data_IF_807632915072
#
_entry.id   IF_807632915072
#
_cell.length_a   1.000
_cell.length_b   1.000
_cell.length_c   1.000
_cell.angle_alpha   90.00
_cell.angle_beta   90.00
_cell.angle_gamma   90.00
#
_symmetry.space_group_name_H-M   'P 1'
#
loop_
_entity.id
_entity.type
_entity.pdbx_description
1 polymer ?
#
# COMPACT_ATOMS: atom_id res chain seq x y z
N UNK A 1 15.05 14.34 3.36
CA UNK A 1 13.25 14.74 4.04
C UNK A 1 13.05 13.43 4.09
N UNK A 2 12.80 12.41 2.85
CA UNK A 2 12.11 11.35 2.95
C UNK A 2 12.81 10.27 4.71
N UNK A 3 14.18 10.19 4.24
CA UNK A 3 14.71 9.67 5.78
C UNK A 3 13.64 9.86 6.97
N UNK A 4 13.93 11.15 7.28
CA UNK A 4 13.62 11.73 8.57
C UNK A 4 12.48 11.32 8.84
N UNK A 5 10.86 11.57 7.62
CA UNK A 5 9.79 11.09 7.81
C UNK A 5 9.75 9.61 7.97
N UNK A 6 10.36 9.01 7.05
CA UNK A 6 10.82 7.32 7.15
C UNK A 6 10.75 6.53 8.48
N UNK A 7 11.86 7.22 9.55
CA UNK A 7 12.60 6.96 10.59
C UNK A 7 11.04 7.75 11.30
N UNK A 8 10.24 8.47 11.28
CA UNK A 8 9.82 8.68 12.45
C UNK A 8 8.12 8.54 12.40
N UNK A 9 8.00 8.02 10.59
CA UNK A 9 6.84 6.98 10.54
C UNK A 9 7.07 5.56 11.37
N UNK A 10 8.13 4.77 10.39
CA UNK A 10 8.54 3.47 11.88
C UNK A 10 8.60 3.62 13.43
N UNK A 11 8.90 4.63 14.12
CA UNK A 11 8.97 4.80 15.04
C UNK A 11 7.87 4.92 15.85
N UNK A 12 6.75 5.32 14.87
CA UNK A 12 5.04 5.50 15.40
C UNK A 12 4.16 4.27 14.80
N UNK A 13 4.98 3.38 14.36
CA UNK A 13 3.74 2.15 14.24
C UNK A 13 3.60 1.88 12.24
N UNK A 14 3.81 2.86 11.81
CA UNK A 14 3.79 3.84 10.28
C UNK A 14 4.58 2.67 9.33
N UNK A 15 4.31 2.92 8.01
CA UNK A 15 5.36 2.04 6.98
C UNK A 15 4.82 2.33 5.81
N UNK A 16 6.46 2.76 5.27
CA UNK A 16 5.98 3.45 3.38
C UNK A 16 5.95 2.36 2.68
N UNK A 17 4.81 2.23 1.94
CA UNK A 17 4.35 0.93 0.98
C UNK A 17 4.68 1.21 -0.55
N UNK A 18 5.02 0.54 -1.29
CA UNK A 18 4.83 0.88 -2.55
C UNK A 18 3.82 -0.22 -3.36
N UNK A 19 2.88 0.61 -2.97
CA UNK A 19 1.63 0.40 -3.73
C UNK A 19 0.94 1.54 -3.35
N UNK A 20 -0.44 1.43 -4.80
CA UNK A 20 -1.29 2.26 -4.90
C UNK A 20 -2.40 2.79 -4.03
N UNK A 21 -2.99 3.90 -3.14
CA UNK A 21 -3.76 3.79 -2.44
C UNK A 21 -5.45 3.96 -3.44
N UNK A 22 -6.08 3.51 -3.26
CA UNK A 22 -7.43 3.12 -3.72
C UNK A 22 -8.52 3.57 -2.27
N UNK A 23 -9.36 4.72 -2.71
CA UNK A 23 -10.92 4.59 -1.46
C UNK A 23 -12.29 4.69 -2.50
N UNK A 24 -12.80 4.50 -1.50
CA UNK A 24 -14.26 3.81 -2.15
C UNK A 24 -15.23 4.42 -0.59
N UNK A 25 -16.16 5.16 -0.91
CA UNK A 25 -17.07 5.93 0.58
C UNK A 25 -16.24 6.34 1.83
N UNK A 26 -15.40 6.96 1.37
CA UNK A 26 -14.47 7.40 2.68
C UNK A 26 -13.58 6.27 3.49
N UNK A 27 -13.27 5.43 2.97
CA UNK A 27 -12.28 4.21 3.39
C UNK A 27 -11.08 3.99 2.43
N UNK A 28 -9.88 3.36 2.69
CA UNK A 28 -9.11 3.44 1.93
C UNK A 28 -8.70 1.70 1.83
N UNK A 29 -7.67 1.13 0.97
CA UNK A 29 -7.57 -0.18 0.03
C UNK A 29 -6.46 0.31 0.07
N UNK A 30 -5.08 -0.82 0.34
CA UNK A 30 -3.87 -0.37 -0.87
C UNK A 30 -3.81 -1.84 -1.62
N UNK A 31 -3.35 -1.41 -3.12
CA UNK A 31 -3.21 -2.52 -3.84
C UNK A 31 -1.75 -2.35 -3.82
N UNK A 32 -1.07 -3.60 -3.58
CA UNK A 32 0.54 -3.82 -3.43
C UNK A 32 1.38 -5.10 -4.45
N UNK A 33 2.30 -5.16 -4.32
CA UNK A 33 2.83 -6.36 -5.66
C UNK A 33 4.13 -5.87 -6.28
N UNK A 34 4.80 -6.88 -6.52
CA UNK A 34 5.66 -6.37 -6.87
C UNK A 34 6.04 -5.60 -8.35
N UNK A 35 6.80 -4.59 -8.74
CA UNK A 35 7.35 -4.13 -9.58
C UNK A 35 6.75 -4.11 -11.09
N UNK A 36 6.38 -3.52 -11.58
CA UNK A 36 5.73 -4.24 -13.20
C UNK A 36 4.14 -5.35 -13.10
N UNK A 37 4.11 -5.69 -11.98
CA UNK A 37 2.49 -6.64 -11.57
C UNK A 37 1.11 -5.74 -11.91
N UNK A 38 1.15 -4.18 -12.66
CA UNK A 38 0.22 -3.95 -12.94
C UNK A 38 -0.65 -2.74 -11.92
N UNK A 39 0.11 -2.70 -11.10
CA UNK A 39 -0.67 -1.21 -9.91
C UNK A 39 -0.97 -0.04 -10.41
N UNK A 40 -0.53 0.44 -11.40
CA UNK A 40 -0.96 1.76 -12.00
C UNK A 40 -2.05 1.47 -12.92
N UNK A 41 -2.20 0.45 -13.80
CA UNK A 41 -3.05 -0.37 -14.53
C UNK A 41 -4.38 -0.57 -13.76
N UNK A 42 -4.25 -0.81 -12.88
CA UNK A 42 -5.66 -1.46 -11.83
C UNK A 42 -5.73 0.09 -11.04
N UNK A 43 -5.00 0.90 -10.49
CA UNK A 43 -5.66 2.48 -10.35
C UNK A 43 -5.79 2.94 -11.01
N UNK A 44 -5.34 2.86 -12.50
CA UNK A 44 -6.78 3.66 -13.45
C UNK A 44 -7.70 3.24 -14.21
N UNK A 45 -7.77 1.79 -14.04
CA UNK A 45 -9.13 1.08 -14.22
C UNK A 45 -9.97 1.30 -12.99
N UNK A 46 -9.68 1.60 -11.91
CA UNK A 46 -10.95 1.77 -11.17
C UNK A 46 -12.39 2.55 -11.04
N UNK A 47 -13.31 2.14 -11.70
CA UNK A 47 -14.24 3.11 -11.82
C UNK A 47 -14.83 3.81 -10.67
N UNK A 48 -15.95 4.69 -10.57
CA UNK A 48 -16.72 5.28 -9.45
C UNK A 48 -17.47 4.44 -8.98
N UNK A 49 -17.82 3.99 -7.64
CA UNK A 49 -17.43 5.34 -6.15
C UNK A 49 -15.89 4.85 -6.06
N UNK A 50 -15.17 3.79 -6.93
CA UNK A 50 -13.76 3.77 -6.31
C UNK A 50 -12.76 5.25 -6.90
N UNK A 51 -11.96 5.62 -6.19
CA UNK A 51 -11.41 6.38 -6.28
C UNK A 51 -9.46 6.47 -6.10
N UNK A 52 -8.83 6.06 -7.59
CA UNK A 52 -7.22 6.12 -6.83
C UNK A 52 -6.77 7.59 -6.54
N UNK A 53 -5.96 7.47 -5.70
CA UNK A 53 -5.56 8.46 -4.73
C UNK A 53 -4.20 8.55 -4.54
N UNK A 54 -3.17 7.19 -5.14
CA UNK A 54 -2.08 7.64 -5.63
C UNK A 54 -1.62 5.73 -6.11
N UNK A 55 -0.75 5.81 -7.18
CA UNK A 55 -0.62 4.72 -7.77
C UNK A 55 0.46 4.39 -7.84
N UNK A 56 1.73 4.62 -7.03
CA UNK A 56 2.94 4.32 -7.04
C UNK A 56 3.72 3.87 -5.24
N UNK A 57 3.68 4.95 -4.35
CA UNK A 57 3.71 4.83 -2.93
C UNK A 57 2.31 5.21 -2.04
N UNK A 58 2.10 4.62 -0.82
CA UNK A 58 1.68 4.81 -0.10
C UNK A 58 1.96 5.40 1.35
N UNK A 59 2.17 6.33 2.29
CA UNK A 59 2.62 6.42 3.41
C UNK A 59 1.26 5.68 4.54
N UNK A 60 1.57 4.81 5.58
CA UNK A 60 0.83 4.39 6.20
C UNK A 60 1.36 5.13 7.51
N UNK A 61 0.29 5.76 8.37
CA UNK A 61 0.37 6.47 9.77
C UNK A 61 -0.89 5.39 10.38
N UNK A 62 0.32 5.22 11.98
CA UNK A 62 -0.89 4.58 12.71
C UNK A 62 -1.14 5.86 14.06
N UNK A 63 -2.19 5.90 14.49
CA UNK A 63 -2.99 6.74 15.42
C UNK A 63 -3.20 6.07 16.36
N UNK A 64 -2.99 6.92 17.75
CA UNK A 64 -2.83 6.89 19.27
C UNK A 64 -4.46 5.46 19.39
N UNK A 65 -5.62 5.58 18.79
CA UNK A 65 -6.45 4.23 18.72
C UNK A 65 -6.16 2.93 18.02
N UNK A 66 -4.90 3.03 17.76
CA UNK A 66 -4.11 1.88 16.59
C UNK A 66 -4.66 1.51 15.33
N UNK A 67 -5.42 2.09 14.69
CA UNK A 67 -6.16 2.25 13.60
C UNK A 67 -5.44 2.59 12.28
N UNK A 68 -5.05 2.41 11.47
CA UNK A 68 -4.32 3.13 10.03
C UNK A 68 -4.83 3.77 9.04
N UNK A 69 -3.82 4.71 8.80
CA UNK A 69 -4.50 5.87 7.59
C UNK A 69 -3.41 5.53 6.49
N UNK A 70 -4.40 5.21 5.36
CA UNK A 70 -3.49 5.75 4.52
C UNK A 70 -2.88 7.35 3.79
N UNK A 71 -2.24 7.72 3.13
CA UNK A 71 -1.96 8.68 2.41
C UNK A 71 -1.01 8.79 1.47
N UNK A 72 -1.84 9.39 0.33
CA UNK A 72 -1.16 9.52 -0.95
C UNK A 72 0.03 10.34 -0.80
N UNK A 73 1.42 9.32 -1.16
CA UNK A 73 2.69 9.56 -0.99
C UNK A 73 3.14 10.06 -2.87
N UNK A 74 3.35 11.91 -2.49
CA UNK A 74 4.30 12.00 -3.75
C UNK A 74 5.47 11.29 -4.44
N UNK A 75 5.02 10.59 -5.32
CA UNK A 75 6.43 10.12 -6.05
C UNK A 75 6.74 11.54 -7.08
N UNK A 76 8.10 11.39 -6.79
CA UNK A 76 8.90 12.52 -7.81
C UNK A 76 9.18 11.96 -8.89
N UNK A 77 9.36 10.39 -8.74
CA UNK A 77 9.02 9.91 -10.57
C UNK A 77 8.82 10.59 -11.70
N UNK A 78 7.36 10.74 -11.46
CA UNK A 78 6.31 10.83 -12.04
C UNK A 78 5.99 12.58 -12.47
N UNK A 79 7.15 12.92 -11.77
CA UNK A 79 7.59 14.85 -11.93
C UNK A 79 8.70 14.55 -12.86
N UNK A 80 9.08 14.09 -12.72
CA UNK A 80 10.75 13.85 -13.56
C UNK A 80 10.64 13.22 -14.97
N UNK A 81 9.30 12.10 -14.95
CA UNK A 81 9.35 11.80 -16.03
C UNK A 81 8.06 12.16 -17.01
N UNK A 82 7.35 12.77 -16.28
CA UNK A 82 6.00 13.03 -17.01
C UNK A 82 6.61 14.74 -17.53
N UNK A 83 6.55 15.30 -18.47
CA UNK A 83 6.73 16.64 -19.11
C UNK A 83 5.25 16.78 -19.35
N UNK A 84 4.50 16.78 -18.22
CA UNK A 84 3.21 17.65 -17.89
C UNK A 84 1.72 16.53 -18.18
N UNK A 85 1.79 16.05 -17.13
CA UNK A 85 0.41 15.60 -17.17
C UNK A 85 -0.37 15.86 -15.84
N UNK A 86 -1.02 16.77 -15.58
CA UNK A 86 -2.01 17.64 -14.16
C UNK A 86 -2.39 16.67 -13.56
N UNK A 87 -1.91 15.33 -13.44
CA UNK A 87 -2.82 14.77 -12.21
C UNK A 87 -2.20 15.25 -10.64
N UNK A 88 -2.96 15.64 -9.99
CA UNK A 88 -2.97 16.04 -8.71
C UNK A 88 -2.79 15.50 -7.57
N UNK A 89 -2.22 14.81 -7.10
CA UNK A 89 -2.89 13.89 -5.63
C UNK A 89 -3.17 14.88 -4.63
N UNK A 90 -4.46 14.88 -3.69
CA UNK A 90 -4.35 15.64 -2.27
C UNK A 90 -3.85 14.71 -1.32
N UNK A 91 -2.41 15.38 -0.81
CA UNK A 91 -1.81 14.63 -0.19
C UNK A 91 -1.96 15.16 1.18
N UNK A 92 -3.24 16.26 1.77
CA UNK A 92 -3.47 16.55 2.76
C UNK A 92 -4.40 15.77 3.23
N UNK A 93 -5.27 14.69 2.48
CA UNK A 93 -6.05 14.17 2.73
C UNK A 93 -6.01 12.65 2.97
N UNK A 94 -5.75 11.86 3.89
CA UNK A 94 -6.05 10.74 4.80
C UNK A 94 -7.38 9.59 5.00
N UNK A 95 -7.17 8.75 4.50
CA UNK A 95 -8.59 7.48 4.50
C UNK A 95 -8.17 6.37 5.39
N UNK A 96 -8.69 6.45 6.27
CA UNK A 96 -8.70 4.85 7.51
C UNK A 96 -8.72 3.89 6.41
N UNK A 97 -7.82 2.39 6.59
CA UNK A 97 -7.52 1.85 6.05
C UNK A 97 -8.37 0.33 5.92
N UNK A 98 -8.95 -0.26 5.45
CA UNK A 98 -10.10 -1.69 5.59
C UNK A 98 -9.32 -2.62 4.90
N UNK A 99 -8.61 -3.02 3.92
CA UNK A 99 -8.34 -4.00 3.24
C UNK A 99 -6.64 -3.98 3.08
N UNK A 100 -6.13 -5.08 2.55
CA UNK A 100 -4.62 -4.67 1.93
C UNK A 100 -5.17 -6.23 0.69
N UNK A 101 -4.67 -5.53 -0.33
CA UNK A 101 -4.86 -6.18 -2.07
C UNK A 101 -3.64 -6.26 -2.40
N UNK A 102 -2.88 -7.58 -2.76
CA UNK A 102 -1.72 -7.73 -3.63
C UNK A 102 -1.79 -8.09 -4.84
N UNK A 103 -1.48 -7.36 -6.03
CA UNK A 103 -2.20 -7.76 -7.12
C UNK A 103 -1.02 -9.21 -7.33
N UNK A 104 -1.80 -10.22 -8.56
CA UNK A 104 -1.51 -11.41 -9.01
C UNK A 104 -2.28 -11.20 -10.80
N UNK A 105 -1.41 -11.55 -11.61
CA UNK A 105 -1.98 -11.55 -13.25
C UNK A 105 -2.38 -12.92 -12.81
N UNK A 106 -3.85 -12.61 -13.53
CA UNK A 106 -4.36 -13.82 -13.91
C UNK A 106 -5.87 -14.03 -15.03
N UNK A 107 -6.00 -14.98 -15.32
CA UNK A 107 -7.02 -15.18 -16.81
C UNK A 107 -8.41 -14.91 -16.21
N UNK A 108 -8.68 -14.51 -14.84
CA UNK A 108 -10.06 -13.99 -13.95
C UNK A 108 -9.86 -13.71 -12.92
N UNK A 109 -10.80 -12.48 -12.74
CA UNK A 109 -10.66 -11.72 -11.32
C UNK A 109 -10.96 -12.65 -10.17
N UNK A 110 -9.98 -12.62 -8.99
CA UNK A 110 -10.34 -13.17 -7.56
C UNK A 110 -9.55 -12.58 -6.92
N UNK A 111 -10.60 -12.70 -5.64
CA UNK A 111 -9.89 -12.18 -4.24
C UNK A 111 -9.98 -12.85 -3.47
N UNK A 112 -8.83 -13.76 -2.98
CA UNK A 112 -8.35 -14.75 -2.03
C UNK A 112 -8.02 -14.21 -1.24
N UNK A 113 -8.86 -14.73 0.43
CA UNK A 113 -7.85 -14.40 1.90
C UNK A 113 -6.84 -15.06 1.71
N UNK A 114 -5.91 -14.26 2.07
CA UNK A 114 -4.37 -14.64 3.28
C UNK A 114 -4.45 -14.58 4.33
N UNK A 115 -3.64 -15.38 5.26
CA UNK A 115 -2.86 -15.84 6.75
C UNK A 115 -2.08 -14.19 6.81
N UNK A 116 -2.57 -13.59 7.91
CA UNK A 116 -1.51 -12.95 8.45
C UNK A 116 -0.27 -12.97 8.47
N UNK A 117 0.49 -14.20 9.08
CA UNK A 117 1.82 -14.64 8.40
C UNK A 117 2.24 -13.94 7.12
N UNK A 118 1.36 -14.62 5.76
CA UNK A 118 1.60 -14.29 4.52
C UNK A 118 1.64 -12.52 3.64
N UNK A 119 0.66 -12.30 4.79
CA UNK A 119 0.31 -10.98 5.07
C UNK A 119 2.11 -9.98 5.04
N UNK A 120 2.28 -10.25 6.02
CA UNK A 120 3.57 -9.90 6.95
C UNK A 120 4.30 -9.72 6.09
N UNK A 121 4.85 -11.13 5.37
CA UNK A 121 5.94 -11.53 4.38
C UNK A 121 5.52 -10.15 3.09
N UNK A 122 4.45 -10.41 2.88
CA UNK A 122 4.32 -9.31 1.45
C UNK A 122 4.02 -7.61 1.88
N UNK A 123 3.69 -7.20 3.33
CA UNK A 123 4.29 -6.28 3.42
C UNK A 123 5.53 -5.67 3.41
N UNK A 124 6.60 -6.53 4.14
CA UNK A 124 7.67 -6.37 4.13
C UNK A 124 8.22 -6.14 2.74
N UNK A 125 8.26 -6.89 2.05
CA UNK A 125 8.68 -7.33 0.62
C UNK A 125 8.65 -5.46 -0.19
N UNK A 126 7.01 -5.21 -0.13
CA UNK A 126 6.35 -3.70 -0.38
C UNK A 126 6.96 -3.07 0.44
N UNK A 127 7.37 -2.69 1.15
CA UNK A 127 7.35 -1.91 2.77
C UNK A 127 9.72 -1.45 1.80
N UNK A 128 10.29 -2.84 1.53
CA UNK A 128 11.94 -2.50 1.28
C UNK A 128 11.66 -2.10 -0.34
N UNK A 129 10.65 -1.82 -1.02
CA UNK A 129 10.36 -1.79 -2.58
C UNK A 129 10.44 0.10 -2.52
N UNK A 130 9.73 0.30 -1.26
CA UNK A 130 9.55 2.12 -1.14
C UNK A 130 10.84 2.82 -0.22
N UNK A 131 11.60 1.69 0.28
CA UNK A 131 12.64 2.74 1.34
C UNK A 131 14.01 2.34 0.64
N UNK A 132 14.33 0.89 -0.10
CA UNK A 132 15.61 0.39 -0.34
C UNK A 132 16.69 1.64 -0.89
N UNK A 133 16.13 2.73 -1.09
CA UNK A 133 16.69 3.33 -1.81
C UNK A 133 17.22 4.75 -0.38
N UNK A 134 16.69 4.64 1.20
CA UNK A 134 17.35 5.40 1.94
C UNK A 134 18.41 5.10 2.89
N UNK A 135 18.36 4.18 2.43
CA UNK A 135 19.41 3.17 3.86
C UNK A 135 21.13 2.97 3.56
N UNK A 136 21.32 3.82 2.11
CA UNK A 136 23.03 3.97 2.05
C UNK A 136 23.62 4.02 2.80
N UNK A 137 23.63 4.47 4.20
CA UNK A 137 24.60 5.25 5.11
C UNK A 137 24.01 4.85 6.48
N UNK A 138 23.78 4.00 6.53
CA UNK A 138 23.09 3.06 8.37
C UNK A 138 24.18 2.71 8.89
N UNK A 139 24.40 2.53 10.23
CA UNK A 139 25.16 1.31 10.52
C UNK A 139 24.42 0.20 10.66
N UNK A 140 25.16 -0.96 10.78
CA UNK A 140 24.37 -2.15 10.90
C UNK A 140 23.45 -2.55 12.25
N UNK A 141 23.92 -2.25 13.40
CA UNK A 141 23.37 -2.21 14.12
C UNK A 141 21.53 -0.93 14.11
N UNK A 142 22.18 0.02 13.51
CA UNK A 142 20.69 0.78 12.77
C UNK A 142 19.72 0.13 12.04
N UNK A 143 20.78 -0.85 10.65
CA UNK A 143 19.72 -0.80 10.57
C UNK A 143 18.72 -2.58 10.78
N UNK A 144 19.50 -3.14 11.77
CA UNK A 144 18.88 -4.45 12.55
C UNK A 144 17.84 -3.68 13.06
N UNK A 145 18.18 -2.38 13.99
CA UNK A 145 17.07 -2.07 14.72
C UNK A 145 15.67 -1.79 14.14
N UNK A 146 16.19 -0.95 12.86
CA UNK A 146 15.31 -0.60 11.88
C UNK A 146 14.07 -1.66 11.04
N UNK A 147 15.00 -2.86 10.89
CA UNK A 147 14.33 -4.10 10.04
C UNK A 147 13.34 -4.78 11.35
N UNK A 148 13.68 -4.53 12.90
CA UNK A 148 12.89 -5.47 13.41
C UNK A 148 12.13 -4.61 13.88
N UNK A 149 11.32 -2.86 13.65
CA UNK A 149 10.67 -1.99 13.44
C UNK A 149 9.93 -2.11 12.38
N UNK A 150 10.74 -2.56 11.47
CA UNK A 150 9.55 -2.84 10.43
C UNK A 150 9.26 -3.89 9.99
N UNK A 151 9.45 -5.15 10.90
CA UNK A 151 8.74 -6.07 10.78
C UNK A 151 7.70 -6.32 11.92
N UNK A 152 7.63 -5.40 12.87
CA UNK A 152 6.84 -5.56 14.25
C UNK A 152 5.54 -4.63 13.70
N UNK A 153 6.21 -3.62 12.53
CA UNK A 153 4.74 -2.50 11.88
C UNK A 153 4.20 -3.94 10.84
N UNK A 154 4.67 -4.33 10.39
CA UNK A 154 4.00 -4.79 9.13
C UNK A 154 3.32 -6.01 10.23
N UNK A 155 3.70 -6.77 10.85
CA UNK A 155 2.57 -7.88 11.64
C UNK A 155 1.33 -6.98 12.31
N UNK A 156 1.77 -6.11 12.81
CA UNK A 156 0.64 -5.14 13.13
C UNK A 156 -0.19 -4.89 12.69
N UNK A 157 -0.03 -4.49 11.49
CA UNK A 157 -0.77 -3.86 10.48
C UNK A 157 -1.86 -5.21 9.35
N UNK A 158 -1.31 -6.56 9.27
CA UNK A 158 -1.68 -7.31 8.57
C UNK A 158 -2.70 -8.21 9.70
N UNK A 159 -2.52 -7.80 10.85
CA UNK A 159 -3.14 -8.52 12.08
C UNK A 159 -4.60 -7.29 12.11
N UNK A 160 -4.38 -6.18 11.90
CA UNK A 160 -5.89 -5.05 12.34
C UNK A 160 -6.54 -5.29 10.79
N UNK A 161 -5.94 -5.78 9.58
CA UNK A 161 -6.94 -5.76 8.06
C UNK A 161 -7.31 -7.57 7.52
N UNK A 162 -8.11 -7.09 6.72
CA UNK A 162 -8.52 -8.08 5.81
C UNK A 162 -7.37 -8.27 5.02
N UNK A 163 -6.69 -8.96 4.52
CA UNK A 163 -5.47 -9.34 3.63
C UNK A 163 -5.81 -10.07 2.25
N UNK A 164 -5.58 -9.94 0.89
CA UNK A 164 -5.85 -11.14 0.07
C UNK A 164 -4.44 -11.13 -1.19
N UNK A 165 -4.33 -11.91 -1.93
CA UNK A 165 -4.33 -12.03 -2.93
C UNK A 165 -5.61 -11.61 -4.38
N UNK A 166 -4.93 -10.34 -4.67
CA UNK A 166 -6.43 -10.28 -5.37
C UNK A 166 -5.89 -10.32 -7.10
N UNK A 167 -6.10 -11.33 -7.77
CA UNK A 167 -6.17 -11.90 -8.79
C UNK A 167 -6.49 -11.00 -9.94
N UNK A 168 -5.89 -10.73 -11.08
CA UNK A 168 -6.19 -9.52 -12.13
C UNK A 168 -6.20 -9.96 -13.45
N UNK A 169 -7.04 -9.78 -13.77
CA UNK A 169 -7.21 -10.15 -15.37
C UNK A 169 -7.22 -8.76 -16.55
N UNK A 170 -6.67 -8.87 -17.71
CA UNK A 170 -6.53 -8.00 -18.54
C UNK A 170 -7.75 -6.92 -18.38
N UNK A 171 -8.88 -7.28 -18.90
CA UNK A 171 -10.08 -6.48 -18.87
C UNK A 171 -11.40 -6.80 -17.87
N UNK A 172 -11.05 -7.80 -17.16
CA UNK A 172 -12.13 -7.47 -16.33
C UNK A 172 -12.59 -6.41 -15.23
N UNK A 173 -13.52 -7.20 -13.98
CA UNK A 173 -14.03 -6.04 -13.13
C UNK A 173 -13.39 -6.41 -11.23
N UNK A 174 -12.41 -6.52 -11.55
CA UNK A 174 -11.77 -6.95 -10.13
C UNK A 174 -11.98 -5.80 -8.67
N UNK A 175 -12.91 -4.68 -9.16
CA UNK A 175 -13.16 -3.78 -8.31
C UNK A 175 -14.50 -4.72 -7.36
N UNK A 176 -14.82 -5.50 -8.24
CA UNK A 176 -16.11 -6.01 -7.62
C UNK A 176 -15.85 -7.68 -6.96
N UNK A 177 -15.00 -7.60 -7.18
CA UNK A 177 -14.14 -9.18 -6.05
C UNK A 177 -13.51 -8.30 -4.85
N UNK A 178 -13.17 -6.98 -4.63
CA UNK A 178 -12.55 -6.33 -4.15
C UNK A 178 -13.45 -6.17 -2.75
N UNK A 179 -14.82 -5.20 -3.20
CA UNK A 179 -15.97 -5.24 -2.67
C UNK A 179 -16.91 -6.35 -1.93
N UNK A 180 -16.48 -7.27 -2.65
CA UNK A 180 -16.99 -9.01 -2.12
C UNK A 180 -16.10 -9.28 -1.08
N UNK A 181 -14.73 -9.01 -1.23
CA UNK A 181 -14.05 -9.96 -0.18
C UNK A 181 -14.16 -8.76 1.14
N UNK A 182 -14.19 -7.54 0.82
CA UNK A 182 -14.21 -6.55 2.15
C UNK A 182 -15.69 -6.56 2.81
N UNK A 183 -16.29 -6.73 2.46
CA UNK A 183 -18.00 -7.40 3.00
C UNK A 183 -17.77 -8.80 3.60
N UNK A 184 -17.08 -9.83 3.11
CA UNK A 184 -17.40 -11.32 3.83
C UNK A 184 -17.00 -11.04 5.63
N UNK A 185 -17.64 -12.08 6.08
CA UNK A 185 -17.19 -11.84 7.34
C UNK A 185 -15.74 -12.40 7.11
N UNK A 186 -15.63 -11.89 8.54
CA UNK A 186 -13.73 -12.40 9.31
C UNK A 186 -13.74 -14.02 9.88
#
# INVERSE_FOLDING_TARGET
>A
MTKIIHRDVLARGGLFLHGALAERNGFGVILAGPSGVGKTTASIRLPSPWRSLSDDVTLVVRDDQGRHWGHPWPTWSFFWESNNSGRKWDVSNAVPLKGLFFLAQAREDRAERIGTGQATGMLLETARQATGRLDDRSSNEDLKAMNLQLFNNACIMAKSMKSFILNVSLDGQFWKEMDLALNSPI
#
